data_IF_976326857471
#
_entry.id   IF_976326857471
#
_cell.length_a   1.000
_cell.length_b   1.000
_cell.length_c   1.000
_cell.angle_alpha   90.00
_cell.angle_beta   90.00
_cell.angle_gamma   90.00
#
_symmetry.space_group_name_H-M   'P 1'
#
loop_
_entity.id
_entity.type
_entity.pdbx_description
1 polymer ?
#
# COMPACT_ATOMS: atom_id res chain seq x y z
N UNK A 1 -27.45 -19.55 -0.59
CA UNK A 1 -26.48 -18.93 0.33
C UNK A 1 -25.23 -18.39 -0.23
N UNK A 2 -25.01 -17.49 -0.21
CA UNK A 2 -23.62 -16.78 -0.52
C UNK A 2 -22.03 -17.66 -0.43
N UNK A 3 -21.42 -18.22 -1.79
CA UNK A 3 -20.65 -19.12 -2.08
C UNK A 3 -19.07 -18.33 -1.09
N UNK A 4 -19.57 -16.82 -1.34
CA UNK A 4 -17.86 -16.43 -0.48
C UNK A 4 -18.22 -15.74 0.90
N UNK A 5 -19.05 -16.46 1.88
CA UNK A 5 -19.13 -16.19 3.73
C UNK A 5 -18.10 -15.22 3.82
N UNK A 6 -16.96 -15.51 3.40
CA UNK A 6 -15.57 -14.95 3.48
C UNK A 6 -15.59 -13.40 3.20
N UNK A 7 -15.78 -12.77 2.34
CA UNK A 7 -16.10 -11.70 1.42
C UNK A 7 -17.21 -10.83 2.32
N UNK A 8 -17.94 -11.16 3.26
CA UNK A 8 -19.19 -10.41 3.18
C UNK A 8 -18.74 -9.14 4.21
N UNK A 9 -19.38 -8.06 4.82
CA UNK A 9 -18.85 -7.09 5.07
C UNK A 9 -19.41 -6.90 6.78
N UNK A 10 -19.92 -7.84 7.17
CA UNK A 10 -21.01 -7.48 8.78
C UNK A 10 -19.50 -8.51 9.39
N UNK A 11 -19.94 -7.93 10.56
CA UNK A 11 -19.25 -8.25 11.97
C UNK A 11 -19.15 -8.03 13.56
N UNK A 12 -20.72 -8.10 13.61
CA UNK A 12 -21.32 -8.04 14.37
C UNK A 12 -21.44 -9.43 15.44
N UNK A 13 -21.76 -9.94 16.40
CA UNK A 13 -21.61 -11.01 17.45
C UNK A 13 -21.71 -12.35 16.18
N UNK A 14 -23.18 -12.52 16.09
CA UNK A 14 -23.28 -13.07 15.27
C UNK A 14 -22.70 -13.83 13.53
N UNK A 15 -22.07 -12.54 13.07
CA UNK A 15 -21.97 -12.82 12.12
C UNK A 15 -20.21 -13.34 12.10
N UNK A 16 -19.61 -12.87 13.40
CA UNK A 16 -18.18 -13.31 13.99
C UNK A 16 -18.34 -14.75 14.22
N UNK A 17 -19.00 -15.32 15.19
CA UNK A 17 -19.81 -16.82 15.09
C UNK A 17 -19.58 -17.58 14.18
N UNK A 18 -20.68 -17.27 13.07
CA UNK A 18 -20.86 -17.97 11.74
C UNK A 18 -19.51 -18.34 10.99
N UNK A 19 -18.95 -16.75 11.24
CA UNK A 19 -17.20 -16.80 9.94
C UNK A 19 -16.37 -17.69 10.52
N UNK A 20 -16.14 -17.91 12.58
CA UNK A 20 -15.38 -19.00 13.08
C UNK A 20 -15.94 -20.15 12.96
N UNK A 21 -17.21 -20.31 12.65
CA UNK A 21 -17.93 -21.60 12.53
C UNK A 21 -17.22 -22.44 10.82
N UNK A 22 -17.31 -21.53 9.88
CA UNK A 22 -16.75 -21.86 8.61
C UNK A 22 -15.55 -22.34 8.54
N UNK A 23 -14.42 -21.28 9.77
CA UNK A 23 -13.35 -21.25 9.33
C UNK A 23 -12.94 -22.43 9.97
N UNK A 24 -13.06 -23.04 10.72
CA UNK A 24 -13.17 -24.43 11.83
C UNK A 24 -12.69 -25.29 10.88
N UNK A 25 -14.05 -25.23 10.37
CA UNK A 25 -14.38 -26.42 8.98
C UNK A 25 -13.54 -26.64 7.82
N UNK A 26 -12.85 -25.28 7.40
CA UNK A 26 -11.91 -25.12 6.66
C UNK A 26 -10.28 -26.05 6.76
N UNK A 27 -9.99 -26.57 5.64
CA UNK A 27 -8.55 -27.04 5.71
C UNK A 27 -7.53 -26.16 5.69
N UNK A 28 -6.73 -27.00 7.19
CA UNK A 28 -5.45 -25.62 7.52
C UNK A 28 -5.12 -24.90 6.69
N UNK A 29 -4.76 -25.35 5.64
CA UNK A 29 -3.85 -24.51 4.41
C UNK A 29 -4.67 -23.23 3.72
N UNK A 30 -5.93 -23.38 3.96
CA UNK A 30 -6.84 -22.53 3.39
C UNK A 30 -7.28 -21.60 4.39
N UNK A 31 -7.01 -21.18 5.66
CA UNK A 31 -7.30 -20.55 6.90
C UNK A 31 -6.89 -19.63 6.87
N UNK A 32 -5.53 -19.26 6.52
CA UNK A 32 -4.79 -17.64 6.57
C UNK A 32 -4.90 -17.14 4.90
N UNK A 33 -5.47 -17.85 4.36
CA UNK A 33 -6.16 -17.11 3.07
C UNK A 33 -7.69 -16.59 3.70
N UNK A 34 -8.53 -17.10 3.83
CA UNK A 34 -9.96 -16.42 4.15
C UNK A 34 -9.52 -15.72 5.51
N UNK A 35 -9.16 -15.95 6.77
CA UNK A 35 -8.86 -14.98 7.45
C UNK A 35 -8.60 -13.41 6.93
N UNK A 36 -7.26 -13.37 5.96
CA UNK A 36 -6.87 -12.36 4.70
C UNK A 36 -8.09 -11.93 4.04
N UNK A 37 -8.78 -12.50 3.66
CA UNK A 37 -9.72 -12.07 2.55
C UNK A 37 -10.99 -11.08 3.65
N UNK A 38 -11.60 -12.07 4.55
CA UNK A 38 -11.97 -11.05 5.34
C UNK A 38 -11.60 -10.29 5.90
N UNK A 39 -10.15 -10.00 6.24
CA UNK A 39 -9.95 -9.21 6.88
C UNK A 39 -9.76 -7.58 5.91
N UNK A 40 -9.44 -8.02 4.70
CA UNK A 40 -9.63 -6.91 2.93
C UNK A 40 -10.99 -6.47 3.19
N UNK A 41 -12.25 -7.32 3.40
CA UNK A 41 -12.94 -6.85 3.19
C UNK A 41 -13.99 -6.28 4.38
N UNK A 42 -13.60 -6.58 5.28
CA UNK A 42 -13.84 -5.66 6.91
C UNK A 42 -13.14 -3.92 6.88
N UNK A 43 -12.05 -4.14 6.29
CA UNK A 43 -11.03 -3.06 5.74
C UNK A 43 -11.64 -1.93 4.68
N UNK A 44 -11.98 -2.57 4.10
CA UNK A 44 -12.90 -1.51 2.97
C UNK A 44 -13.98 -1.44 3.22
N UNK A 45 -15.17 -1.84 4.18
CA UNK A 45 -16.20 -1.44 5.26
C UNK A 45 -15.75 -0.30 6.11
N UNK A 46 -14.48 0.36 6.15
CA UNK A 46 -14.12 0.92 7.37
C UNK A 46 -14.26 0.05 8.99
N UNK A 47 -14.22 -0.70 8.93
CA UNK A 47 -14.34 -1.62 9.80
C UNK A 47 -13.02 -2.50 10.40
N UNK A 48 -12.09 -1.05 10.73
CA UNK A 48 -10.97 -1.02 10.92
C UNK A 48 -10.62 -2.15 12.34
N UNK A 49 -10.90 -2.23 13.59
CA UNK A 49 -10.63 -3.20 14.39
C UNK A 49 -10.71 -4.72 14.10
N UNK A 50 -11.93 -4.82 13.85
CA UNK A 50 -12.02 -6.08 13.00
C UNK A 50 -11.13 -6.56 11.86
N UNK A 51 -10.66 -5.90 10.88
CA UNK A 51 -9.71 -5.85 10.10
C UNK A 51 -8.23 -5.94 10.95
N UNK A 52 -7.99 -5.32 11.31
CA UNK A 52 -6.49 -5.82 12.42
C UNK A 52 -6.41 -6.63 13.31
N UNK A 53 -7.66 -6.73 13.86
CA UNK A 53 -7.41 -8.35 14.41
C UNK A 53 -7.09 -9.52 13.39
N UNK A 54 -8.01 -9.66 12.30
CA UNK A 54 -7.90 -11.02 11.50
C UNK A 54 -6.61 -10.68 10.82
N UNK A 55 -5.88 -9.43 10.44
CA UNK A 55 -4.11 -9.49 9.89
C UNK A 55 -3.69 -9.96 10.85
N UNK A 56 -3.76 -9.67 11.83
CA UNK A 56 -2.95 -10.22 13.16
C UNK A 56 -2.98 -11.68 13.40
N UNK A 57 -4.15 -11.98 13.25
CA UNK A 57 -4.34 -14.03 13.44
C UNK A 57 -3.86 -14.35 11.98
N UNK A 58 -3.78 -13.69 10.81
CA UNK A 58 -3.20 -14.10 9.48
C UNK A 58 -1.96 -14.69 10.08
N UNK A 59 -1.30 -13.52 10.64
CA UNK A 59 0.18 -13.54 10.68
C UNK A 59 1.26 -14.61 11.89
N UNK A 60 -0.33 -14.50 13.02
CA UNK A 60 0.32 -15.67 14.05
C UNK A 60 0.32 -17.41 13.15
N UNK A 61 -1.18 -17.52 12.33
CA UNK A 61 -1.45 -18.78 11.94
C UNK A 61 -0.28 -19.29 11.36
N UNK A 62 0.37 -18.76 10.16
CA UNK A 62 1.69 -19.05 9.23
C UNK A 62 2.84 -17.94 8.85
N UNK A 63 3.39 -17.76 10.27
CA UNK A 63 4.70 -16.50 10.45
C UNK A 63 5.33 -16.63 9.68
N UNK A 64 5.67 -17.32 8.77
CA UNK A 64 6.46 -17.06 7.37
C UNK A 64 5.87 -17.39 5.92
N UNK A 65 4.80 -17.94 6.03
CA UNK A 65 3.89 -17.84 4.59
C UNK A 65 3.53 -16.45 3.99
N UNK A 66 3.49 -16.43 2.77
CA UNK A 66 2.88 -15.69 1.68
C UNK A 66 1.73 -14.78 2.71
N UNK A 67 0.83 -15.40 2.86
CA UNK A 67 -0.10 -14.42 3.62
C UNK A 67 0.09 -13.53 4.75
N UNK A 68 1.18 -13.82 5.67
CA UNK A 68 1.34 -13.54 6.79
C UNK A 68 2.38 -11.93 5.84
N UNK A 69 3.15 -12.28 5.01
CA UNK A 69 3.80 -11.07 4.13
C UNK A 69 2.51 -10.19 3.49
N UNK A 70 1.57 -10.63 2.86
CA UNK A 70 0.63 -9.94 2.63
C UNK A 70 0.17 -9.12 4.28
N UNK A 71 -0.42 -9.66 5.04
CA UNK A 71 -1.29 -9.47 6.08
C UNK A 71 -0.41 -8.28 6.80
N UNK A 72 1.44 -8.53 6.99
CA UNK A 72 1.89 -7.28 7.29
C UNK A 72 2.33 -6.54 6.25
N UNK A 73 2.08 -6.64 5.03
CA UNK A 73 1.79 -4.82 4.43
C UNK A 73 0.25 -4.43 4.58
N UNK A 74 -0.42 -4.88 4.66
CA UNK A 74 -1.56 -4.69 4.68
C UNK A 74 -1.86 -4.15 6.29
N UNK A 75 -1.55 -4.78 7.09
CA UNK A 75 -1.57 -3.67 8.69
C UNK A 75 -0.27 -2.50 8.24
N UNK A 76 0.69 -2.33 7.95
CA UNK A 76 1.24 -0.90 7.67
C UNK A 76 0.00 -0.35 6.99
N UNK A 77 -0.25 -0.56 5.63
CA UNK A 77 -1.77 0.19 4.90
C UNK A 77 -2.21 0.63 6.01
N UNK A 78 -2.68 0.00 6.94
CA UNK A 78 -4.22 0.32 7.23
C UNK A 78 -3.92 1.19 8.89
N UNK A 79 -2.87 0.91 9.62
CA UNK A 79 -2.42 1.84 10.26
C UNK A 79 -2.14 3.07 9.99
N UNK A 80 -1.55 3.09 8.63
CA UNK A 80 -0.93 4.67 8.07
C UNK A 80 -2.08 5.21 7.71
N UNK A 81 -3.37 4.70 7.26
CA UNK A 81 -4.82 5.10 6.81
C UNK A 81 -5.44 5.83 7.89
N UNK A 82 -4.59 5.18 9.13
CA UNK A 82 -5.78 5.58 10.77
C UNK A 82 -4.78 6.64 11.30
N UNK A 83 -4.03 7.03 10.81
CA UNK A 83 -2.60 8.20 11.29
C UNK A 83 -1.98 7.67 12.14
N UNK A 84 -1.91 6.74 12.78
CA UNK A 84 -0.51 5.60 13.68
C UNK A 84 0.75 5.53 12.66
N UNK A 85 1.75 6.53 11.99
CA UNK A 85 2.38 6.07 10.95
C UNK A 85 3.82 5.67 11.67
N UNK A 86 4.03 5.79 13.08
CA UNK A 86 5.14 5.37 13.70
C UNK A 86 4.94 3.64 13.78
N UNK A 87 3.55 3.43 13.75
CA UNK A 87 2.86 1.55 14.37
C UNK A 87 3.14 0.85 12.52
N UNK A 88 2.93 2.48 11.47
CA UNK A 88 2.61 1.67 9.98
C UNK A 88 4.28 1.54 9.46
N UNK A 89 4.96 2.52 10.04
CA UNK A 89 6.74 2.15 9.87
C UNK A 89 7.08 0.72 10.34
N UNK A 90 6.67 0.40 11.72
CA UNK A 90 7.47 -1.08 12.05
C UNK A 90 6.34 -1.85 11.12
N UNK A 91 5.84 -2.12 11.19
CA UNK A 91 5.06 -2.99 9.96
C UNK A 91 6.14 -2.82 8.64
N UNK A 92 6.34 -2.11 7.97
CA UNK A 92 6.89 -2.17 6.49
C UNK A 92 8.28 -2.32 7.07
N UNK A 93 8.58 -2.22 7.50
CA UNK A 93 10.01 -2.39 7.87
C UNK A 93 10.49 -3.84 8.34
N UNK A 94 9.38 -4.10 8.97
CA UNK A 94 9.30 -5.80 9.51
C UNK A 94 9.07 -6.34 8.30
N UNK A 95 7.94 -5.82 7.64
CA UNK A 95 7.97 -7.01 5.94
C UNK A 95 9.43 -7.17 5.26
N UNK A 96 10.11 -5.88 5.11
CA UNK A 96 11.47 -5.54 4.31
C UNK A 96 12.37 -6.57 4.86
N UNK A 97 12.48 -6.53 6.35
CA UNK A 97 13.43 -7.50 6.80
C UNK A 97 13.05 -8.96 6.49
N UNK A 98 11.75 -9.18 7.18
CA UNK A 98 11.66 -11.11 6.65
C UNK A 98 11.76 -11.86 5.35
N UNK A 99 10.63 -10.64 4.65
CA UNK A 99 10.39 -11.03 3.35
C UNK A 99 10.97 -10.19 2.06
N UNK A 100 12.23 -9.98 1.83
CA UNK A 100 12.57 -8.92 0.91
C UNK A 100 12.87 -9.44 -0.49
N UNK A 101 11.88 -10.09 -0.47
CA UNK A 101 11.98 -10.32 -2.33
C UNK A 101 10.15 -9.90 -2.55
N UNK A 102 9.58 -9.68 -1.25
CA UNK A 102 8.14 -9.48 -1.39
C UNK A 102 7.04 -10.15 -2.25
N UNK A 103 7.74 -11.30 -2.28
CA UNK A 103 6.58 -12.27 -3.12
C UNK A 103 5.19 -12.68 -2.49
N UNK A 104 3.65 -12.16 -2.91
CA UNK A 104 2.60 -12.53 -2.07
C UNK A 104 2.08 -10.87 -1.66
N UNK A 105 2.97 -9.83 -1.94
CA UNK A 105 2.62 -8.57 -1.65
C UNK A 105 2.27 -7.92 -2.66
N UNK A 106 1.78 -6.52 -2.39
CA UNK A 106 1.85 -5.39 -3.76
C UNK A 106 2.90 -5.08 -4.04
N UNK A 107 4.52 -5.33 -3.68
CA UNK A 107 5.82 -5.74 -3.71
C UNK A 107 5.98 -3.63 -3.44
N UNK A 108 5.15 -2.68 -3.30
CA UNK A 108 5.33 -1.47 -2.79
C UNK A 108 5.42 -0.88 -1.21
N UNK A 109 6.15 -2.22 -0.60
CA UNK A 109 6.16 -1.63 0.86
C UNK A 109 7.43 -0.84 0.88
N UNK A 110 8.70 -0.67 0.07
CA UNK A 110 9.58 0.36 -0.22
C UNK A 110 9.02 1.72 -0.47
N UNK A 111 8.27 1.63 -1.41
CA UNK A 111 7.54 2.66 -1.94
C UNK A 111 6.62 3.22 -0.25
N UNK A 112 6.26 2.88 0.20
CA UNK A 112 5.08 3.10 1.31
C UNK A 112 5.82 3.44 2.24
N UNK A 113 7.06 3.19 2.78
CA UNK A 113 7.80 3.11 4.07
C UNK A 113 8.70 4.45 3.71
N UNK A 114 9.09 4.90 2.07
CA UNK A 114 9.34 6.22 1.18
C UNK A 114 8.60 7.12 1.76
N UNK A 115 7.14 7.01 1.31
CA UNK A 115 6.77 8.48 1.34
C UNK A 115 6.11 8.74 3.02
N UNK A 116 5.99 7.46 3.72
CA UNK A 116 6.16 7.68 5.16
C UNK A 116 7.12 8.78 5.91
N UNK A 117 8.48 8.02 5.48
CA UNK A 117 9.93 8.86 6.42
C UNK A 117 10.03 10.31 5.55
N UNK A 118 9.27 10.81 4.04
CA UNK A 118 9.19 11.70 3.34
C UNK A 118 8.18 12.73 4.17
N UNK A 119 7.07 12.18 4.47
CA UNK A 119 6.20 12.86 4.83
C UNK A 119 6.64 13.57 6.57
N UNK A 120 7.12 13.03 7.32
CA UNK A 120 7.77 12.82 8.90
C UNK A 120 8.60 12.84 9.14
N UNK A 121 9.94 12.31 8.06
CA UNK A 121 11.17 12.45 8.67
C UNK A 121 12.07 13.61 8.92
N UNK A 122 13.09 13.52 9.52
CA UNK A 122 14.15 14.21 9.77
C UNK A 122 14.99 14.06 8.29
N UNK A 123 16.08 14.47 8.43
CA UNK A 123 17.16 14.69 6.78
C UNK A 123 18.14 12.93 6.91
N UNK A 124 17.95 11.93 7.93
CA UNK A 124 18.10 10.78 8.05
C UNK A 124 17.33 10.00 7.39
N UNK A 125 15.71 10.07 7.75
CA UNK A 125 14.81 9.45 7.40
C UNK A 125 14.69 9.98 5.35
N UNK A 126 14.83 11.41 5.38
CA UNK A 126 15.10 11.93 4.07
C UNK A 126 15.54 11.26 3.03
N UNK A 127 17.04 10.69 3.32
CA UNK A 127 18.40 10.11 2.83
C UNK A 127 17.57 8.04 2.76
N UNK A 128 16.93 8.00 3.91
CA UNK A 128 16.80 6.43 3.30
C UNK A 128 15.66 6.32 2.83
N UNK A 129 14.62 7.24 2.72
CA UNK A 129 13.37 7.24 1.77
C UNK A 129 13.96 7.56 0.14
N UNK A 130 14.99 8.36 -0.05
CA UNK A 130 15.77 8.07 -1.46
C UNK A 130 16.76 6.72 -1.72
N UNK A 131 17.08 6.00 -0.73
CA UNK A 131 17.38 4.79 -1.21
C UNK A 131 16.10 3.56 -1.35
N UNK A 132 15.04 4.13 -0.19
CA UNK A 132 13.84 3.27 -0.68
C UNK A 132 13.25 3.35 -2.11
N UNK A 133 13.15 4.80 -2.46
CA UNK A 133 12.48 4.85 -3.95
C UNK A 133 13.43 4.16 -5.25
N UNK A 134 14.51 4.41 -4.68
CA UNK A 134 15.94 4.03 -5.85
C UNK A 134 15.69 1.98 -5.93
N UNK A 135 15.56 1.36 -4.39
CA UNK A 135 15.24 -0.07 -4.48
C UNK A 135 14.68 -0.25 -5.14
N UNK A 136 13.02 0.43 -5.15
CA UNK A 136 11.43 0.00 -5.60
C UNK A 136 11.62 0.07 -6.97
N UNK A 137 12.31 1.30 -7.64
CA UNK A 137 12.63 1.49 -8.85
C UNK A 137 13.30 0.25 -9.42
N UNK A 138 14.24 -0.07 -8.61
CA UNK A 138 15.29 -1.28 -9.13
C UNK A 138 14.42 -2.51 -9.33
N UNK A 139 13.81 -2.75 -8.34
CA UNK A 139 12.69 -4.31 -8.34
C UNK A 139 11.93 -4.03 -9.68
N UNK A 140 11.28 -2.89 -9.56
CA UNK A 140 10.17 -2.67 -11.13
C UNK A 140 9.15 -2.65 -10.64
N UNK A 141 8.22 -1.34 -11.28
CA UNK A 141 7.23 -0.99 -11.06
C UNK A 141 6.28 -1.26 -12.63
N UNK A 142 4.96 -2.19 -12.00
CA UNK A 142 4.91 -3.30 -13.11
C UNK A 142 3.46 -2.17 -14.05
N UNK A 143 2.93 -1.41 -13.13
CA UNK A 143 1.52 -0.55 -13.60
C UNK A 143 1.79 0.91 -13.33
N UNK A 144 1.01 1.47 -14.18
CA UNK A 144 1.08 3.22 -14.22
C UNK A 144 0.58 3.83 -12.94
N UNK A 145 -0.60 3.44 -12.50
CA UNK A 145 -0.67 3.81 -10.98
C UNK A 145 0.76 3.90 -10.09
N UNK A 146 1.32 2.59 -10.18
CA UNK A 146 2.03 2.45 -9.18
C UNK A 146 3.66 3.52 -9.55
N UNK A 147 3.39 3.64 -10.45
CA UNK A 147 4.51 4.37 -11.38
C UNK A 147 4.31 5.52 -10.92
N UNK A 148 3.19 6.29 -11.70
CA UNK A 148 2.52 7.45 -10.89
C UNK A 148 2.95 7.83 -9.46
N UNK A 149 2.68 6.58 -8.41
CA UNK A 149 2.45 7.40 -6.74
C UNK A 149 4.71 7.23 -6.76
N UNK A 150 5.38 6.65 -7.34
CA UNK A 150 6.55 6.64 -7.11
C UNK A 150 6.96 8.05 -7.90
N UNK A 151 6.56 8.67 -8.81
CA UNK A 151 6.94 9.85 -9.21
C UNK A 151 6.24 10.75 -8.67
N UNK A 152 5.00 10.89 -7.68
CA UNK A 152 4.84 11.48 -6.80
C UNK A 152 5.62 11.90 -5.46
N UNK A 153 5.81 10.53 -4.85
CA UNK A 153 6.68 10.31 -3.93
C UNK A 153 8.11 11.08 -4.15
N UNK A 154 8.58 10.90 -5.17
CA UNK A 154 9.63 11.48 -5.60
C UNK A 154 9.81 13.03 -5.78
N UNK A 155 8.76 13.46 -6.33
CA UNK A 155 8.69 15.02 -6.67
C UNK A 155 8.53 15.34 -5.03
N UNK A 156 7.90 14.70 -3.95
CA UNK A 156 7.17 14.83 -2.55
C UNK A 156 9.30 15.04 -2.11
N UNK A 157 9.75 14.06 -1.96
CA UNK A 157 11.12 13.94 -1.41
C UNK A 157 12.02 14.74 -2.15
N UNK A 158 12.14 15.30 -3.66
CA UNK A 158 13.44 16.43 -4.10
C UNK A 158 13.01 17.60 -3.53
N UNK A 159 11.61 17.96 -3.60
CA UNK A 159 10.90 18.98 -2.83
C UNK A 159 11.37 19.31 -1.31
N UNK A 160 11.33 18.61 -0.35
CA UNK A 160 12.10 18.43 1.26
C UNK A 160 13.44 18.45 1.02
N UNK A 161 14.14 18.10 -0.21
CA UNK A 161 15.69 18.16 -0.64
C UNK A 161 16.08 19.59 -1.01
N UNK A 162 15.28 20.03 -1.75
CA UNK A 162 15.53 21.24 -2.49
C UNK A 162 16.12 20.82 -3.75
N UNK A 163 15.71 19.95 -4.69
CA UNK A 163 16.53 19.31 -5.73
C UNK A 163 15.50 19.89 -6.51
N UNK A 164 15.49 21.01 -7.22
CA UNK A 164 14.60 21.46 -8.13
C UNK A 164 14.24 20.78 -9.45
N UNK A 165 15.61 20.12 -9.98
CA UNK A 165 15.58 19.14 -11.18
C UNK A 165 15.12 18.46 -10.88
N UNK A 166 14.92 17.01 -10.39
CA UNK A 166 14.48 16.06 -9.63
C UNK A 166 13.04 16.04 -9.12
N UNK A 167 12.71 17.43 -8.52
CA UNK A 167 11.61 17.89 -8.33
C UNK A 167 10.05 17.87 -9.20
N UNK A 168 10.93 18.81 -10.54
CA UNK A 168 10.55 18.93 -12.00
C UNK A 168 10.07 17.81 -12.69
N UNK A 169 11.37 17.09 -12.85
CA UNK A 169 11.58 15.97 -13.89
C UNK A 169 9.90 14.54 -13.42
N UNK A 170 9.94 14.62 -11.94
CA UNK A 170 9.58 13.53 -11.70
C UNK A 170 7.71 13.91 -11.60
N UNK A 171 7.68 15.26 -11.21
CA UNK A 171 6.28 15.83 -11.31
C UNK A 171 5.83 15.88 -12.96
N UNK A 172 6.78 16.32 -14.05
CA UNK A 172 6.56 15.94 -15.59
C UNK A 172 6.04 14.34 -15.68
N UNK A 173 6.58 13.68 -15.31
CA UNK A 173 6.40 12.04 -15.63
C UNK A 173 4.97 11.20 -14.98
N UNK A 174 4.72 12.38 -13.71
CA UNK A 174 3.44 11.53 -13.10
C UNK A 174 2.39 12.89 -13.48
N UNK A 175 2.39 13.50 -14.56
CA UNK A 175 1.33 14.27 -14.70
C UNK A 175 0.92 13.53 -16.00
N UNK A 176 2.22 13.09 -16.98
CA UNK A 176 1.97 12.13 -18.55
C UNK A 176 1.41 10.82 -18.30
N UNK A 177 0.92 10.72 -16.90
CA UNK A 177 0.63 9.07 -16.34
C UNK A 177 -1.08 9.92 -16.40
N UNK A 178 -1.46 10.63 -15.99
CA UNK A 178 -2.97 11.15 -15.70
C UNK A 178 -3.77 11.02 -17.16
N UNK A 179 -4.95 10.09 -16.79
CA UNK A 179 -5.68 10.52 -18.20
C UNK A 179 -5.41 9.06 -19.03
N UNK A 180 -4.60 8.43 -18.43
CA UNK A 180 -4.05 7.24 -19.49
C UNK A 180 -5.26 5.64 -18.98
N UNK A 181 -5.59 5.01 -19.43
CA UNK A 181 -6.92 4.49 -19.51
C UNK A 181 -6.09 2.93 -19.10
N UNK A 182 -7.26 2.09 -18.78
CA UNK A 182 -6.71 0.69 -17.87
C UNK A 182 -5.46 -0.27 -18.71
N UNK A 183 -4.55 -0.47 -18.23
CA UNK A 183 -3.54 -0.75 -19.03
C UNK A 183 -4.27 -2.50 -19.17
N UNK A 184 -4.53 -3.04 -18.72
CA UNK A 184 -5.38 -4.52 -19.12
C UNK A 184 -6.87 -4.41 -19.30
N UNK A 185 -7.00 -4.87 -20.30
CA UNK A 185 -8.38 -5.11 -21.33
C UNK A 185 -9.54 -5.96 -20.41
N UNK A 186 -9.04 -6.49 -19.62
CA UNK A 186 -10.22 -7.34 -19.05
C UNK A 186 -9.91 -7.34 -17.46
N UNK A 187 -9.50 -5.66 -16.98
CA UNK A 187 -9.57 -5.59 -15.68
C UNK A 187 -9.75 -4.00 -15.74
N UNK A 188 -10.53 -3.50 -15.93
CA UNK A 188 -10.79 -2.20 -16.22
C UNK A 188 -9.87 -1.39 -14.80
N UNK A 189 -10.15 -1.69 -13.73
CA UNK A 189 -9.45 -0.99 -12.82
C UNK A 189 -7.43 -0.96 -12.79
N UNK A 190 -7.12 -1.48 -13.16
CA UNK A 190 -5.82 -2.16 -13.13
C UNK A 190 -4.91 -0.96 -13.97
N UNK A 191 -4.02 -0.45 -13.17
CA UNK A 191 -2.86 0.46 -14.02
C UNK A 191 -3.85 1.91 -14.31
N UNK A 192 -5.10 2.14 -13.31
CA UNK A 192 -5.83 3.50 -13.96
C UNK A 192 -4.93 4.11 -12.76
N UNK A 193 -4.91 5.31 -13.12
CA UNK A 193 -3.80 6.48 -12.04
C UNK A 193 -5.32 6.91 -11.82
N UNK A 194 -5.17 7.26 -10.29
CA UNK A 194 -6.37 7.78 -9.63
C UNK A 194 -5.93 8.88 -8.43
N UNK A 195 -5.96 10.34 -8.55
CA UNK A 195 -5.47 11.00 -8.41
C UNK A 195 -6.23 12.41 -7.64
N UNK A 196 -6.68 13.33 -6.95
CA UNK A 196 -6.99 14.38 -6.79
C UNK A 196 -6.65 15.76 -7.00
N UNK A 197 -7.59 16.46 -7.02
CA UNK A 197 -7.71 17.81 -8.09
C UNK A 197 -6.51 18.68 -7.05
N UNK A 198 -6.05 18.67 -5.58
CA UNK A 198 -4.98 19.14 -5.29
C UNK A 198 -3.48 18.78 -5.29
N UNK A 199 -3.04 17.50 -5.51
CA UNK A 199 -2.23 16.59 -6.02
C UNK A 199 -2.10 16.90 -7.34
N UNK A 200 -3.12 17.30 -8.47
CA UNK A 200 -2.50 17.47 -10.11
C UNK A 200 -2.62 19.36 -10.11
N UNK A 201 -3.09 19.97 -9.01
CA UNK A 201 -2.73 21.38 -9.07
C UNK A 201 -1.09 21.70 -8.33
N UNK A 202 -0.78 20.97 -7.56
CA UNK A 202 0.25 20.63 -6.73
C UNK A 202 1.58 20.35 -7.84
N UNK A 203 1.32 19.70 -8.75
CA UNK A 203 1.89 18.81 -9.75
C UNK A 203 2.32 19.75 -10.92
N UNK A 204 1.23 20.40 -11.16
CA UNK A 204 1.38 21.40 -12.19
C UNK A 204 2.23 22.57 -12.19
N UNK A 205 2.20 22.91 -10.66
CA UNK A 205 3.14 24.12 -10.47
C UNK A 205 4.68 23.72 -10.15
N UNK A 206 4.89 22.43 -10.20
CA UNK A 206 6.37 22.20 -9.54
C UNK A 206 7.05 22.24 -11.22
N UNK A 207 6.35 21.88 -12.55
CA UNK A 207 6.94 21.84 -13.64
C UNK A 207 6.89 23.80 -14.55
N UNK A 208 5.98 24.38 -13.58
CA UNK A 208 6.00 25.44 -14.57
C UNK A 208 7.04 26.42 -13.53
N UNK A 209 8.01 26.66 -13.66
CA UNK A 209 9.55 27.77 -13.73
C UNK A 209 8.50 28.92 -12.92
N UNK A 210 9.09 29.76 -12.03
CA UNK A 210 8.92 31.06 -12.66
C UNK A 210 9.69 31.47 -13.44
N UNK A 211 9.57 32.08 -14.18
CA UNK A 211 10.03 32.51 -15.37
C UNK A 211 10.91 33.83 -15.43
N UNK A 212 12.64 33.53 -15.59
CA UNK A 212 13.22 34.45 -16.20
C UNK A 212 14.03 34.86 -14.69
#
# INVERSE_FOLDING_TARGET
MPTDWYRTTEWHESAQAEFERRLARARPSSRGQYLRIKAVSLAEAGIVDGARDLYRRVVKVDPDGSSAASATELLGDLERAQGNAAVAEQHYRTLLDRWPTLNGTSRLAELSLAELLTEHGDAHHLAEADRLLIACADRGLAFDDAIFRWNVARARLADRLGDDQSRAAAATTALALVGKGPQLPRHPDVGLVRTDEATLRWLKRLTNRPGG
#
